data_IF_262164599586
#
_entry.id   IF_262164599586
#
_cell.length_a   1.000
_cell.length_b   1.000
_cell.length_c   1.000
_cell.angle_alpha   90.00
_cell.angle_beta   90.00
_cell.angle_gamma   90.00
#
_symmetry.space_group_name_H-M   'P 1'
#
loop_
_entity.id
_entity.type
_entity.pdbx_description
1 polymer ?
#
# COMPACT_ATOMS: atom_id res chain seq x y z
N UNK A 1 78.73 1.66 -5.14
CA UNK A 1 78.04 1.04 -4.23
C UNK A 1 76.97 1.94 -4.14
N UNK A 2 75.86 1.63 -4.66
CA UNK A 2 74.31 1.90 -4.07
C UNK A 2 73.90 2.17 -2.43
N UNK A 3 72.52 2.88 -2.64
CA UNK A 3 71.55 3.29 -3.87
C UNK A 3 70.24 4.01 -2.61
N UNK A 4 70.01 4.93 -3.52
CA UNK A 4 69.11 6.11 -3.18
C UNK A 4 67.54 4.84 -2.83
N UNK A 5 66.96 4.92 -1.42
CA UNK A 5 66.11 4.62 -1.09
C UNK A 5 65.13 5.82 -0.52
N UNK A 6 63.91 5.90 -1.71
CA UNK A 6 62.89 6.84 -1.40
C UNK A 6 61.95 5.66 -1.06
N UNK A 7 61.59 6.45 0.78
CA UNK A 7 59.92 6.18 1.15
C UNK A 7 58.89 6.38 0.78
N UNK A 8 57.98 5.36 0.12
CA UNK A 8 57.08 5.92 -0.36
C UNK A 8 55.76 5.53 0.79
N UNK A 9 54.94 6.31 1.11
CA UNK A 9 54.24 6.35 2.22
C UNK A 9 52.47 5.79 1.49
N UNK A 10 52.44 4.48 1.98
CA UNK A 10 51.46 3.88 1.63
C UNK A 10 50.49 4.20 2.29
N UNK A 11 49.29 4.76 1.85
CA UNK A 11 47.84 5.38 2.43
C UNK A 11 47.43 4.14 2.92
N UNK A 12 46.97 3.83 3.57
CA UNK A 12 46.16 2.70 4.24
C UNK A 12 44.57 3.58 3.99
N UNK A 13 43.59 3.46 2.88
CA UNK A 13 42.30 3.15 2.75
C UNK A 13 41.79 2.16 3.69
N UNK A 14 40.94 2.29 4.66
CA UNK A 14 40.75 1.65 5.43
C UNK A 14 38.86 1.46 4.64
N UNK A 15 38.78 0.57 4.11
CA UNK A 15 37.53 0.51 3.54
C UNK A 15 36.52 -0.16 4.53
N UNK A 16 35.87 1.44 5.34
CA UNK A 16 35.05 1.14 6.40
C UNK A 16 34.00 0.34 5.43
N UNK A 17 33.66 -1.22 5.69
CA UNK A 17 32.48 -2.15 5.94
C UNK A 17 31.11 -1.32 6.60
N UNK A 18 30.62 -0.80 5.18
CA UNK A 18 29.37 -0.75 5.70
C UNK A 18 28.41 -2.10 6.02
N UNK A 19 28.27 -2.09 7.44
CA UNK A 19 27.08 -3.71 7.66
C UNK A 19 25.90 -3.34 7.24
N UNK A 20 25.57 -3.72 6.21
CA UNK A 20 24.13 -3.60 6.11
C UNK A 20 23.51 -4.85 6.70
N UNK A 21 22.68 -4.23 8.00
CA UNK A 21 21.52 -4.85 8.94
C UNK A 21 21.40 -6.59 8.02
N UNK A 22 21.79 -7.40 8.67
CA UNK A 22 21.62 -8.86 8.33
C UNK A 22 20.39 -9.18 7.70
N UNK A 23 20.47 -9.74 6.52
CA UNK A 23 19.38 -10.78 6.37
C UNK A 23 18.62 -11.58 7.63
N UNK A 24 17.09 -11.35 7.89
CA UNK A 24 16.54 -11.92 8.61
C UNK A 24 17.07 -13.55 8.39
N UNK A 25 17.87 -14.14 9.16
CA UNK A 25 18.05 -15.55 9.60
C UNK A 25 16.50 -15.80 9.86
N UNK A 26 15.81 -16.84 9.03
CA UNK A 26 14.80 -17.26 8.92
C UNK A 26 14.77 -17.91 10.43
N UNK A 27 13.89 -17.35 11.34
CA UNK A 27 13.57 -17.89 12.34
C UNK A 27 12.88 -19.55 12.49
N UNK A 28 13.80 -20.77 13.43
CA UNK A 28 13.09 -21.64 13.16
C UNK A 28 11.71 -22.11 13.79
N UNK A 29 10.97 -22.44 13.16
CA UNK A 29 9.71 -22.89 13.82
C UNK A 29 9.36 -23.18 15.07
N UNK A 30 8.56 -22.51 15.80
CA UNK A 30 8.43 -23.08 17.30
C UNK A 30 7.65 -24.54 17.52
N UNK A 31 7.04 -25.00 16.57
CA UNK A 31 5.99 -25.75 16.56
C UNK A 31 6.21 -26.66 15.12
N UNK A 32 6.03 -27.92 14.92
CA UNK A 32 5.77 -28.78 13.52
C UNK A 32 4.83 -29.88 13.56
N UNK A 33 3.72 -29.01 12.75
CA UNK A 33 2.21 -30.20 12.61
C UNK A 33 2.74 -30.95 11.58
N UNK A 34 2.36 -32.20 11.30
CA UNK A 34 2.87 -33.46 10.28
C UNK A 34 1.46 -33.96 9.71
N UNK A 35 1.25 -33.88 8.53
CA UNK A 35 0.02 -34.60 8.17
C UNK A 35 0.29 -35.53 6.82
N UNK A 36 -0.75 -36.38 6.42
CA UNK A 36 -0.56 -37.06 5.07
C UNK A 36 -1.07 -36.38 4.64
N UNK A 37 -0.83 -36.94 2.83
CA UNK A 37 -2.04 -36.70 1.48
C UNK A 37 -2.41 -38.14 1.27
N UNK A 38 -3.80 -37.69 0.95
CA UNK A 38 -4.40 -39.36 0.09
C UNK A 38 -5.80 -38.65 -0.74
N UNK A 39 -6.22 -39.83 -1.12
CA UNK A 39 -7.44 -40.41 -1.95
C UNK A 39 -8.61 -41.10 -1.57
N UNK A 40 -9.29 -41.10 -0.85
CA UNK A 40 -10.66 -41.87 -0.65
C UNK A 40 -11.96 -42.03 -1.79
N UNK A 41 -12.74 -43.43 -1.77
CA UNK A 41 -13.34 -43.43 -2.99
C UNK A 41 -12.74 -43.39 -4.37
N UNK A 42 -13.15 -43.00 -5.61
CA UNK A 42 -13.80 -42.68 -6.83
C UNK A 42 -13.99 -41.15 -7.00
N UNK A 43 -12.19 -40.43 -7.26
CA UNK A 43 -12.06 -39.20 -7.07
C UNK A 43 -11.55 -38.82 -8.78
N UNK A 44 -11.96 -37.84 -9.23
CA UNK A 44 -11.61 -37.85 -10.37
C UNK A 44 -10.16 -35.94 -10.12
N UNK A 45 -10.27 -35.58 -9.39
CA UNK A 45 -8.96 -34.83 -8.74
C UNK A 45 -7.76 -35.41 -8.88
N UNK A 46 -6.84 -34.64 -9.42
CA UNK A 46 -5.00 -34.98 -9.03
C UNK A 46 -4.72 -35.03 -8.12
N UNK A 47 -4.08 -36.24 -7.14
CA UNK A 47 -3.69 -36.24 -6.27
C UNK A 47 -2.11 -35.22 -6.22
N UNK A 48 -1.52 -35.02 -7.14
CA UNK A 48 -0.44 -34.37 -6.80
C UNK A 48 -0.89 -32.62 -6.77
N UNK A 49 -1.46 -32.56 -7.50
CA UNK A 49 -1.69 -30.82 -7.70
C UNK A 49 -2.27 -30.86 -6.09
N UNK A 50 -3.28 -31.66 -5.32
CA UNK A 50 -3.62 -31.69 -4.42
C UNK A 50 -2.95 -31.70 -3.24
N UNK A 51 -1.76 -32.54 -3.39
CA UNK A 51 -0.81 -32.51 -2.25
C UNK A 51 -0.09 -30.92 -2.71
N UNK A 52 0.34 -30.30 -3.63
CA UNK A 52 1.42 -29.26 -3.89
C UNK A 52 0.64 -28.13 -3.32
N UNK A 53 -0.82 -27.69 -3.76
CA UNK A 53 -1.64 -26.91 -3.04
C UNK A 53 -1.43 -26.62 -1.72
N UNK A 54 -1.69 -28.06 -1.09
CA UNK A 54 -1.90 -28.26 0.12
C UNK A 54 -0.46 -27.51 1.33
N UNK A 55 0.38 -28.01 0.16
CA UNK A 55 1.41 -27.64 0.57
C UNK A 55 1.89 -26.08 1.02
N UNK A 56 1.93 -25.40 -0.08
CA UNK A 56 1.82 -24.22 -0.73
C UNK A 56 0.95 -23.28 0.12
N UNK A 57 -0.01 -24.05 0.61
CA UNK A 57 -1.37 -22.95 1.12
C UNK A 57 -1.14 -23.01 2.82
N UNK A 58 -0.53 -24.32 3.46
CA UNK A 58 0.06 -24.33 4.54
C UNK A 58 0.87 -23.67 5.19
N UNK A 59 2.09 -23.68 4.05
CA UNK A 59 3.18 -22.89 4.52
C UNK A 59 3.55 -21.44 4.23
N UNK A 60 2.03 -21.13 3.25
CA UNK A 60 1.80 -19.49 3.41
C UNK A 60 1.87 -18.59 4.38
N UNK A 61 2.74 -17.63 4.66
CA UNK A 61 3.14 -16.63 5.95
C UNK A 61 1.48 -16.13 6.46
N UNK A 62 0.64 -15.68 5.85
CA UNK A 62 -0.38 -15.41 5.75
C UNK A 62 -1.40 -16.25 6.19
N UNK A 63 -1.69 -17.26 6.45
CA UNK A 63 -2.09 -18.21 6.96
C UNK A 63 -1.85 -18.99 8.25
N UNK A 64 -2.15 -20.56 8.13
CA UNK A 64 -1.89 -21.09 9.70
C UNK A 64 -0.33 -21.40 9.90
N UNK A 65 0.73 -20.83 9.30
CA UNK A 65 1.73 -20.89 9.72
C UNK A 65 2.36 -20.09 10.69
N UNK A 66 1.34 -19.31 10.64
CA UNK A 66 1.36 -18.13 11.43
C UNK A 66 2.32 -17.23 11.41
N UNK A 67 2.79 -16.93 10.01
CA UNK A 67 4.19 -16.19 9.65
C UNK A 67 5.21 -17.06 10.16
N UNK A 68 5.11 -18.48 9.67
CA UNK A 68 6.15 -19.02 10.04
C UNK A 68 6.53 -19.81 11.23
N UNK A 69 5.85 -19.67 12.64
CA UNK A 69 6.27 -20.02 13.78
C UNK A 69 5.66 -21.39 13.91
N UNK A 70 4.56 -21.91 13.39
CA UNK A 70 4.18 -23.09 13.16
C UNK A 70 4.16 -23.47 11.51
N UNK A 71 5.29 -24.52 11.40
CA UNK A 71 5.88 -25.19 10.54
C UNK A 71 4.42 -26.30 10.19
N UNK A 72 4.37 -26.81 8.75
CA UNK A 72 3.24 -27.74 8.18
C UNK A 72 4.28 -28.93 7.40
N UNK A 73 4.37 -29.82 7.48
CA UNK A 73 5.24 -31.14 7.00
C UNK A 73 4.31 -32.20 6.60
N UNK A 74 4.44 -32.36 5.42
CA UNK A 74 3.82 -33.49 5.02
C UNK A 74 4.64 -34.61 5.16
N UNK A 75 4.31 -35.79 5.23
CA UNK A 75 4.98 -37.15 5.85
C UNK A 75 4.39 -38.38 5.24
N UNK A 76 4.97 -39.39 5.01
CA UNK A 76 3.65 -40.38 4.48
C UNK A 76 3.24 -41.34 5.25
N UNK A 77 3.27 -41.64 6.42
CA UNK A 77 2.79 -41.88 7.42
C UNK A 77 2.64 -41.16 8.85
N UNK A 78 2.11 -41.62 9.67
CA UNK A 78 2.08 -41.36 11.35
C UNK A 78 2.20 -39.74 11.66
N UNK A 79 1.39 -39.11 11.09
CA UNK A 79 1.18 -37.87 11.17
C UNK A 79 0.10 -37.50 12.03
N UNK A 80 -0.07 -36.24 12.14
CA UNK A 80 -0.66 -35.60 13.49
C UNK A 80 -2.27 -35.44 12.86
N UNK A 81 -2.62 -35.18 11.30
CA UNK A 81 -3.75 -35.25 10.77
C UNK A 81 -3.39 -35.91 9.48
N UNK A 82 -4.59 -36.49 9.24
CA UNK A 82 -4.50 -36.72 7.73
C UNK A 82 -5.67 -35.91 6.70
N UNK A 83 -4.88 -35.64 5.65
CA UNK A 83 -5.44 -34.38 4.49
C UNK A 83 -5.91 -35.35 3.48
N UNK A 84 -7.11 -35.70 3.03
CA UNK A 84 -8.32 -36.55 2.34
C UNK A 84 -8.82 -35.75 1.39
N UNK A 85 -8.46 -35.79 0.10
CA UNK A 85 -9.28 -35.99 -1.16
C UNK A 85 -10.35 -37.11 -1.16
N UNK A 86 -11.57 -36.77 -1.34
CA UNK A 86 -12.74 -37.67 -0.64
C UNK A 86 -13.59 -37.88 -1.67
N UNK A 87 -14.53 -38.61 -2.44
CA UNK A 87 -15.50 -38.29 -3.07
C UNK A 87 -16.89 -38.06 -2.21
N UNK A 88 -18.06 -37.56 -3.00
CA UNK A 88 -19.12 -36.87 -1.72
C UNK A 88 -19.58 -37.88 -1.50
N UNK A 89 -19.70 -39.18 -1.69
CA UNK A 89 -20.50 -40.51 -0.95
C UNK A 89 -19.31 -40.56 0.05
N UNK A 90 -18.15 -40.39 -0.02
CA UNK A 90 -17.21 -40.55 1.32
C UNK A 90 -17.34 -39.86 2.04
N UNK A 91 -17.37 -38.50 2.03
CA UNK A 91 -17.51 -37.72 2.93
C UNK A 91 -19.05 -37.27 3.44
N UNK A 92 -20.01 -37.17 2.43
CA UNK A 92 -21.03 -37.36 3.23
C UNK A 92 -21.13 -38.41 4.55
N UNK A 93 -21.29 -39.93 4.80
CA UNK A 93 -21.16 -41.37 5.43
C UNK A 93 -20.05 -40.94 6.44
N UNK A 94 -18.81 -40.05 6.31
CA UNK A 94 -17.69 -39.81 7.33
C UNK A 94 -18.55 -39.96 8.66
N UNK A 95 -19.47 -39.00 9.08
CA UNK A 95 -19.69 -38.90 10.09
C UNK A 95 -21.28 -38.12 10.40
N UNK A 96 -21.96 -38.41 11.15
CA UNK A 96 -23.03 -37.62 11.75
C UNK A 96 -22.67 -35.38 11.58
N UNK A 97 -23.70 -35.07 10.63
CA UNK A 97 -23.24 -33.95 10.33
C UNK A 97 -22.82 -33.56 9.33
N UNK A 98 -21.90 -34.46 8.53
CA UNK A 98 -21.01 -34.33 7.39
C UNK A 98 -22.22 -34.27 6.04
N UNK A 99 -21.57 -33.76 4.71
CA UNK A 99 -22.57 -33.55 3.95
C UNK A 99 -21.87 -34.06 2.86
N UNK A 100 -22.65 -34.59 1.58
CA UNK A 100 -21.47 -35.10 0.38
C UNK A 100 -21.80 -34.32 -0.50
N UNK A 101 -22.44 -33.29 -0.20
CA UNK A 101 -21.73 -31.39 -1.00
C UNK A 101 -20.70 -30.95 -0.36
N UNK A 102 -20.41 -30.76 1.05
CA UNK A 102 -19.34 -30.13 1.18
C UNK A 102 -18.18 -31.12 2.04
N UNK A 103 -17.18 -30.26 1.91
CA UNK A 103 -15.99 -31.05 2.56
C UNK A 103 -16.34 -30.82 4.55
N UNK A 104 -15.45 -31.68 4.78
CA UNK A 104 -15.86 -31.79 6.38
C UNK A 104 -14.37 -32.15 7.47
N UNK A 105 -14.28 -31.68 8.44
CA UNK A 105 -13.29 -32.17 9.57
C UNK A 105 -14.27 -33.41 10.44
N UNK A 106 -13.85 -34.81 10.68
CA UNK A 106 -13.80 -35.46 11.25
C UNK A 106 -12.60 -36.08 12.09
N UNK A 107 -12.49 -35.94 13.79
CA UNK A 107 -11.01 -36.14 14.44
C UNK A 107 -10.27 -35.76 13.50
N UNK A 108 -8.95 -36.75 13.57
CA UNK A 108 -7.72 -36.49 12.56
C UNK A 108 -7.86 -36.07 11.47
N UNK A 109 -8.92 -36.20 10.73
CA UNK A 109 -9.07 -36.72 9.52
C UNK A 109 -9.82 -35.61 8.89
N UNK A 110 -9.05 -34.45 7.64
CA UNK A 110 -9.84 -33.72 6.90
C UNK A 110 -9.76 -34.24 5.66
N UNK A 111 -11.43 -33.90 5.36
CA UNK A 111 -11.73 -34.59 4.14
C UNK A 111 -12.36 -32.64 3.45
N UNK A 112 -11.73 -33.25 2.01
CA UNK A 112 -11.57 -31.92 1.11
C UNK A 112 -12.55 -32.79 -0.08
N UNK A 113 -14.24 -32.35 -0.18
CA UNK A 113 -14.76 -32.76 -1.40
C UNK A 113 -14.21 -32.59 -2.90
N UNK A 114 -13.86 -33.91 -3.33
CA UNK A 114 -13.68 -33.75 -5.03
C UNK A 114 -14.62 -32.91 -6.27
N UNK A 115 -15.96 -32.76 -5.43
CA UNK A 115 -16.42 -32.33 -6.29
C UNK A 115 -16.30 -30.73 -6.23
N UNK A 116 -16.48 -30.26 -5.10
CA UNK A 116 -15.79 -28.79 -4.79
C UNK A 116 -14.42 -28.37 -5.20
N UNK A 117 -13.51 -29.93 -5.09
CA UNK A 117 -12.18 -29.14 -5.16
C UNK A 117 -12.05 -28.85 -6.55
N UNK A 118 -12.58 -29.55 -7.52
CA UNK A 118 -12.59 -29.51 -8.99
C UNK A 118 -13.55 -28.48 -9.40
N UNK A 119 -14.65 -28.12 -8.79
CA UNK A 119 -15.62 -26.95 -9.69
C UNK A 119 -15.70 -25.95 -8.55
N UNK A 120 -15.48 -25.74 -7.87
CA UNK A 120 -15.81 -24.55 -6.40
C UNK A 120 -17.40 -24.46 -6.18
N UNK A 121 -17.92 -23.40 -6.08
CA UNK A 121 -19.09 -23.61 -5.41
C UNK A 121 -19.67 -22.29 -6.24
N UNK A 122 -20.78 -22.15 -6.30
CA UNK A 122 -21.67 -20.63 -7.06
C UNK A 122 -21.43 -19.75 -6.14
N UNK A 123 -21.22 -20.19 -4.86
CA UNK A 123 -20.75 -18.22 -4.00
C UNK A 123 -19.70 -18.09 -4.13
N UNK A 124 -18.71 -18.68 -5.07
CA UNK A 124 -16.85 -18.74 -4.83
C UNK A 124 -16.91 -17.93 -6.32
N UNK A 125 -16.84 -16.75 -6.44
CA UNK A 125 -16.88 -15.92 -7.38
C UNK A 125 -14.93 -15.77 -8.13
N UNK A 126 -14.05 -16.26 -7.25
CA UNK A 126 -12.69 -15.50 -7.42
C UNK A 126 -11.77 -17.00 -7.83
N UNK A 127 -12.25 -17.96 -8.56
CA UNK A 127 -11.66 -18.59 -9.66
C UNK A 127 -11.29 -20.01 -8.64
N UNK A 128 -10.86 -21.26 -9.44
CA UNK A 128 -10.79 -22.58 -8.66
C UNK A 128 -9.47 -21.93 -7.61
N UNK A 129 -8.16 -21.78 -8.15
CA UNK A 129 -7.07 -21.92 -7.23
C UNK A 129 -7.64 -21.43 -6.24
N UNK A 130 -7.81 -19.92 -5.84
CA UNK A 130 -8.15 -19.29 -4.64
C UNK A 130 -9.16 -20.15 -3.49
N UNK A 131 -9.93 -20.65 -4.42
CA UNK A 131 -11.19 -21.56 -3.58
C UNK A 131 -10.62 -22.70 -3.32
N UNK A 132 -9.30 -23.49 -3.91
CA UNK A 132 -8.64 -24.63 -3.30
C UNK A 132 -7.62 -24.34 -1.97
N UNK A 133 -7.31 -23.10 -1.93
CA UNK A 133 -6.71 -22.75 -0.98
C UNK A 133 -7.40 -22.56 -0.02
N UNK A 134 -8.42 -21.57 0.24
CA UNK A 134 -9.23 -21.41 0.91
C UNK A 134 -10.42 -23.03 1.94
N UNK A 135 -10.57 -23.96 1.07
CA UNK A 135 -11.09 -24.94 1.59
C UNK A 135 -10.43 -25.56 2.21
N UNK A 136 -8.95 -26.05 2.22
CA UNK A 136 -7.76 -26.60 2.76
C UNK A 136 -7.72 -25.68 4.41
N UNK A 137 -7.44 -24.13 4.33
CA UNK A 137 -7.52 -23.37 5.51
C UNK A 137 -9.06 -23.82 6.17
N UNK A 138 -9.86 -23.52 6.04
CA UNK A 138 -11.06 -23.93 5.96
C UNK A 138 -11.38 -24.79 7.24
N UNK A 139 -10.89 -26.37 6.70
CA UNK A 139 -11.12 -27.19 7.21
C UNK A 139 -10.11 -28.26 8.41
N UNK A 140 -8.80 -27.33 7.86
CA UNK A 140 -7.69 -27.25 8.55
C UNK A 140 -7.83 -26.63 9.78
N UNK A 141 -8.72 -25.44 9.52
CA UNK A 141 -8.61 -24.75 10.65
C UNK A 141 -9.66 -25.23 11.67
N UNK A 142 -11.12 -25.80 11.63
CA UNK A 142 -11.34 -27.27 12.34
C UNK A 142 -10.49 -27.84 13.16
N UNK A 143 -9.37 -28.69 12.51
CA UNK A 143 -8.73 -29.39 12.95
C UNK A 143 -7.59 -28.92 14.02
N UNK A 144 -7.15 -27.17 13.74
CA UNK A 144 -6.72 -26.82 14.63
C UNK A 144 -7.59 -25.95 15.82
N UNK A 145 -8.73 -26.89 16.01
CA UNK A 145 -9.57 -26.23 17.25
C UNK A 145 -10.83 -24.65 16.72
N UNK A 146 -10.80 -24.47 15.88
CA UNK A 146 -11.97 -23.17 15.37
C UNK A 146 -13.09 -23.95 15.08
N UNK A 147 -13.89 -22.96 15.42
CA UNK A 147 -15.21 -23.53 15.28
C UNK A 147 -15.50 -22.54 13.94
N UNK A 148 -16.96 -23.02 13.01
CA UNK A 148 -17.37 -21.78 12.90
C UNK A 148 -17.74 -20.32 12.86
N UNK A 149 -17.65 -18.76 12.42
CA UNK A 149 -17.88 -17.80 12.26
C UNK A 149 -18.83 -17.52 11.20
N UNK A 150 -19.94 -16.69 11.38
CA UNK A 150 -20.55 -15.46 10.74
C UNK A 150 -20.05 -14.68 10.10
N UNK A 151 -20.23 -14.10 8.79
CA UNK A 151 -20.35 -12.20 8.27
C UNK A 151 -20.23 -11.85 9.53
N UNK A 152 -19.62 -10.88 9.98
CA UNK A 152 -19.62 -10.14 11.25
C UNK A 152 -20.78 -8.72 10.12
N UNK A 153 -20.42 -8.79 9.53
CA UNK A 153 -20.88 -7.06 8.40
C UNK A 153 -20.41 -7.15 7.01
N UNK A 154 -21.51 -6.70 6.03
CA UNK A 154 -21.37 -6.96 5.08
C UNK A 154 -20.78 -5.90 3.90
N UNK A 155 -19.40 -6.16 2.58
CA UNK A 155 -18.39 -5.61 2.74
C UNK A 155 -17.36 -5.55 3.19
N UNK A 156 -17.16 -6.12 4.84
CA UNK A 156 -16.10 -6.68 5.38
C UNK A 156 -15.52 -8.04 4.97
N UNK A 157 -14.18 -8.39 5.18
CA UNK A 157 -13.77 -9.87 4.61
C UNK A 157 -14.06 -10.71 5.66
N UNK A 158 -14.91 -11.76 5.25
CA UNK A 158 -14.90 -12.85 5.65
C UNK A 158 -14.22 -13.29 6.49
N UNK A 159 -14.35 -13.96 7.59
CA UNK A 159 -13.57 -15.21 8.09
C UNK A 159 -13.05 -16.35 7.73
N UNK A 160 -11.84 -16.52 7.43
CA UNK A 160 -11.62 -17.96 7.10
C UNK A 160 -12.70 -19.49 7.38
N UNK A 161 -13.35 -19.20 8.64
CA UNK A 161 -14.39 -20.30 9.45
C UNK A 161 -15.74 -19.43 9.27
N UNK A 162 -15.36 -18.62 8.51
CA UNK A 162 -16.73 -18.31 7.73
C UNK A 162 -17.32 -19.32 6.73
N UNK A 163 -18.55 -20.21 6.31
CA UNK A 163 -18.71 -21.64 5.25
C UNK A 163 -19.50 -20.90 3.66
N UNK A 164 -17.73 -19.91 3.52
CA UNK A 164 -18.24 -19.05 2.40
C UNK A 164 -18.68 -20.47 0.92
N UNK A 165 -17.95 -21.17 0.98
CA UNK A 165 -18.43 -22.69 0.16
C UNK A 165 -20.58 -22.73 0.40
N UNK A 166 -21.28 -22.11 1.31
CA UNK A 166 -22.42 -21.75 0.85
C UNK A 166 -23.02 -20.73 0.75
N UNK A 167 -22.47 -20.22 1.44
CA UNK A 167 -22.73 -18.55 1.38
C UNK A 167 -22.16 -17.34 1.92
N UNK A 168 -21.75 -15.78 1.15
CA UNK A 168 -20.51 -15.10 2.04
C UNK A 168 -21.49 -14.13 3.19
N UNK A 169 -22.93 -14.39 2.94
CA UNK A 169 -23.45 -13.98 4.27
C UNK A 169 -23.54 -11.89 3.86
N UNK A 170 -23.21 -11.59 2.43
CA UNK A 170 -23.15 -10.06 2.40
C UNK A 170 -21.77 -9.94 2.34
N UNK A 171 -20.35 -10.66 3.23
CA UNK A 171 -19.03 -9.96 3.28
C UNK A 171 -18.21 -10.22 2.01
N UNK A 172 -17.12 -9.65 2.20
CA UNK A 172 -16.13 -10.36 0.32
C UNK A 172 -15.52 -11.85 1.19
N UNK A 173 -15.37 -12.16 -0.06
CA UNK A 173 -14.67 -13.56 0.04
C UNK A 173 -13.12 -13.17 0.32
N UNK A 174 -12.75 -14.23 1.47
CA UNK A 174 -11.41 -14.33 1.58
C UNK A 174 -10.80 -15.31 2.09
N UNK A 175 -9.89 -16.02 1.43
CA UNK A 175 -8.82 -17.01 1.47
C UNK A 175 -8.04 -17.07 2.42
N UNK A 176 -7.60 -15.76 3.36
CA UNK A 176 -6.46 -15.88 4.83
C UNK A 176 -7.21 -15.63 5.74
N UNK A 177 -6.70 -16.05 6.87
CA UNK A 177 -7.44 -16.08 8.27
C UNK A 177 -7.20 -14.99 8.93
N UNK A 178 -8.38 -14.21 9.23
CA UNK A 178 -8.65 -12.60 10.30
C UNK A 178 -7.36 -12.87 11.12
N UNK A 179 -6.67 -11.57 11.58
CA UNK A 179 -5.95 -11.82 12.73
C UNK A 179 -6.59 -12.26 13.83
N UNK A 180 -7.74 -12.28 14.40
CA UNK A 180 -8.27 -12.60 15.46
C UNK A 180 -8.50 -14.30 15.18
N UNK A 181 -8.67 -14.88 14.12
CA UNK A 181 -8.93 -16.36 13.94
C UNK A 181 -7.11 -16.66 14.17
N UNK A 182 -6.19 -16.20 13.76
CA UNK A 182 -4.40 -16.08 13.49
C UNK A 182 -4.42 -16.46 15.25
N UNK A 183 -4.78 -15.25 16.07
CA UNK A 183 -4.75 -15.42 17.32
C UNK A 183 -5.18 -16.69 18.51
N UNK A 184 -6.33 -17.33 17.79
CA UNK A 184 -6.87 -18.51 18.26
C UNK A 184 -6.33 -19.74 18.06
N UNK A 185 -5.70 -19.84 17.10
CA UNK A 185 -4.82 -20.64 16.46
C UNK A 185 -3.42 -20.72 17.41
N UNK A 186 -2.98 -19.76 17.50
CA UNK A 186 -1.71 -20.01 18.26
C UNK A 186 -1.75 -19.89 19.31
N UNK A 187 -2.88 -19.32 20.01
CA UNK A 187 -3.04 -19.90 21.81
C UNK A 187 -3.46 -21.71 22.12
N UNK A 188 -4.13 -22.01 21.16
CA UNK A 188 -4.14 -23.42 21.05
C UNK A 188 -3.03 -23.87 21.04
N UNK A 189 -2.42 -23.81 19.81
CA UNK A 189 -1.02 -24.67 19.07
C UNK A 189 0.16 -24.22 20.54
N UNK A 190 -0.02 -23.24 21.01
CA UNK A 190 0.97 -22.71 22.24
C UNK A 190 2.32 -22.24 21.12
N UNK A 191 1.92 -21.31 20.42
CA UNK A 191 2.81 -20.68 19.11
C UNK A 191 2.69 -19.03 19.40
N UNK A 192 3.97 -18.18 19.13
CA UNK A 192 3.62 -17.39 18.91
C UNK A 192 3.16 -16.58 17.05
N UNK A 193 2.54 -15.64 16.96
CA UNK A 193 2.40 -14.84 15.73
C UNK A 193 3.32 -14.74 15.00
N UNK A 194 3.97 -14.67 13.91
CA UNK A 194 4.84 -13.62 13.32
C UNK A 194 3.90 -12.85 12.43
N UNK A 195 3.58 -11.27 12.45
CA UNK A 195 2.81 -10.84 11.58
C UNK A 195 3.72 -9.91 11.10
N UNK A 196 3.12 -9.75 9.71
CA UNK A 196 3.45 -8.97 8.81
C UNK A 196 3.79 -7.61 8.85
N UNK A 197 4.59 -6.71 8.09
CA UNK A 197 4.73 -5.43 8.65
C UNK A 197 3.68 -4.63 8.50
N UNK A 198 2.37 -5.20 7.88
CA UNK A 198 1.63 -4.52 7.39
C UNK A 198 0.55 -4.89 8.85
N UNK A 199 -0.03 -5.96 9.07
CA UNK A 199 -0.47 -6.56 10.47
C UNK A 199 -0.11 -5.89 11.52
N UNK A 200 1.52 -5.58 11.46
CA UNK A 200 1.57 -5.06 12.51
C UNK A 200 1.37 -3.64 12.82
N UNK A 201 1.33 -2.39 11.94
CA UNK A 201 0.83 -1.44 11.54
C UNK A 201 -0.92 -0.98 12.08
N UNK A 202 -1.11 -1.99 11.20
CA UNK A 202 -2.91 -2.24 11.38
C UNK A 202 -3.21 -2.35 12.81
N UNK A 203 -2.19 -3.16 13.81
CA UNK A 203 -2.56 -3.65 15.03
C UNK A 203 -2.33 -2.50 15.80
N UNK A 204 -1.33 -1.88 15.47
CA UNK A 204 -1.09 -0.39 16.01
C UNK A 204 -1.89 1.01 16.13
N UNK A 205 -2.40 1.01 15.14
CA UNK A 205 -3.37 1.34 15.02
C UNK A 205 -4.93 0.97 15.03
N UNK A 206 -5.15 0.20 16.08
CA UNK A 206 -7.06 -0.19 16.75
C UNK A 206 -7.46 -1.40 15.90
N UNK A 207 -6.60 -1.91 14.76
CA UNK A 207 -7.52 -3.30 14.13
C UNK A 207 -8.85 -2.38 13.66
N UNK A 208 -9.64 -3.83 13.66
CA UNK A 208 -11.10 -2.82 13.33
C UNK A 208 -11.90 -2.45 13.72
N UNK A 209 -11.93 -1.61 15.37
CA UNK A 209 -12.58 -0.58 15.95
C UNK A 209 -11.63 0.59 15.87
N UNK A 210 -10.48 0.40 14.85
CA UNK A 210 -9.81 1.90 14.85
C UNK A 210 -9.66 2.84 13.32
N UNK A 211 -9.16 3.70 12.84
CA UNK A 211 -9.51 4.66 12.26
C UNK A 211 -9.45 3.95 10.65
N UNK A 212 -8.41 3.07 10.36
CA UNK A 212 -8.47 2.27 9.04
C UNK A 212 -10.09 1.46 8.84
N UNK A 213 -10.66 1.06 10.25
CA UNK A 213 -11.60 0.53 10.18
C UNK A 213 -11.26 -1.83 9.81
N UNK A 214 -12.41 -2.51 9.56
CA UNK A 214 -11.86 -3.90 9.11
C UNK A 214 -11.74 -3.92 7.81
N UNK A 215 -10.67 -4.94 7.70
CA UNK A 215 -10.04 -5.66 6.21
C UNK A 215 -11.42 -5.76 5.13
N UNK A 216 -10.86 -5.42 4.08
CA UNK A 216 -12.04 -5.75 2.94
C UNK A 216 -11.23 -6.35 1.61
N UNK A 217 -9.82 -6.42 1.83
CA UNK A 217 -8.66 -7.41 1.28
C UNK A 217 -8.05 -8.45 2.47
N UNK A 218 -7.38 -9.31 1.67
CA UNK A 218 -6.33 -10.29 2.13
C UNK A 218 -5.32 -9.40 1.74
N UNK A 219 -4.13 -9.70 2.26
CA UNK A 219 -2.68 -8.81 2.27
C UNK A 219 -2.24 -9.45 0.58
N UNK A 220 -2.28 -8.15 0.05
CA UNK A 220 -2.15 -8.78 -1.40
C UNK A 220 -0.64 -7.92 -2.09
N UNK A 221 0.12 -8.90 -3.19
CA UNK A 221 1.42 -8.38 -3.78
C UNK A 221 0.58 -7.21 -4.43
N UNK A 222 1.55 -5.97 -4.89
CA UNK A 222 1.28 -4.84 -5.40
C UNK A 222 1.90 -5.57 -7.43
N UNK A 223 0.79 -4.76 -8.13
CA UNK A 223 0.86 -5.00 -9.75
C UNK A 223 2.47 -5.15 -10.24
N UNK A 224 3.24 -4.09 -9.64
CA UNK A 224 4.87 -4.21 -9.80
C UNK A 224 5.64 -5.41 -9.41
N UNK A 225 4.99 -5.95 -8.29
CA UNK A 225 5.84 -7.36 -7.41
C UNK A 225 6.66 -6.80 -6.66
N UNK A 226 6.60 -5.40 -5.91
CA UNK A 226 7.91 -4.96 -5.33
C UNK A 226 7.13 -4.67 -3.61
N UNK A 227 6.17 -4.75 -3.71
CA UNK A 227 5.73 -4.16 -1.91
C UNK A 227 4.53 -5.23 -2.51
N UNK A 228 3.37 -4.84 -1.11
CA UNK A 228 2.26 -5.38 -0.36
C UNK A 228 1.14 -4.35 -0.13
N UNK A 229 0.07 -4.93 0.03
CA UNK A 229 -0.71 -3.76 0.30
C UNK A 229 -2.46 -4.59 0.86
N UNK A 230 -2.66 -3.87 1.68
CA UNK A 230 -4.23 -4.34 1.88
C UNK A 230 -5.69 -3.57 2.17
N UNK A 231 -6.54 -3.36 1.81
CA UNK A 231 -7.23 -2.53 2.05
C UNK A 231 -8.20 -2.67 3.01
N UNK A 232 -8.56 -1.65 3.50
CA UNK A 232 -9.76 -1.39 4.85
C UNK A 232 -10.99 -0.22 4.28
N UNK A 233 -11.87 -0.54 5.46
CA UNK A 233 -13.36 -0.02 5.19
C UNK A 233 -13.33 1.67 6.09
N UNK A 234 -12.44 1.77 6.62
CA UNK A 234 -12.49 2.93 7.38
C UNK A 234 -13.23 4.25 6.31
N UNK A 235 -13.34 5.30 7.27
CA UNK A 235 -14.13 6.42 6.34
C UNK A 235 -13.50 6.76 5.32
N UNK A 236 -14.43 6.76 4.11
CA UNK A 236 -13.75 7.36 3.25
C UNK A 236 -12.81 6.54 2.34
N UNK A 237 -12.51 5.42 2.97
CA UNK A 237 -11.29 4.33 2.47
C UNK A 237 -10.00 4.24 2.92
N UNK A 238 -9.38 3.01 3.23
CA UNK A 238 -8.23 3.12 3.66
C UNK A 238 -7.53 2.36 3.04
N UNK A 239 -5.74 2.36 3.28
CA UNK A 239 -4.95 1.27 2.70
C UNK A 239 -3.62 1.48 3.39
N UNK A 240 -2.99 -0.15 3.67
CA UNK A 240 -1.59 0.11 4.05
C UNK A 240 -0.71 -0.44 3.29
N UNK A 241 0.61 0.49 2.62
CA UNK A 241 1.35 -0.37 1.47
C UNK A 241 2.47 -0.76 2.46
N UNK A 242 3.41 -1.23 1.77
CA UNK A 242 4.82 -1.92 2.52
C UNK A 242 5.74 -2.60 1.47
N UNK A 243 6.90 -1.55 1.32
CA UNK A 243 8.26 -2.37 0.33
C UNK A 243 9.07 -2.56 1.13
N UNK A 244 10.12 -3.08 1.20
CA UNK A 244 11.74 -3.03 2.13
C UNK A 244 12.29 -1.55 2.29
N UNK A 245 11.86 -1.05 1.50
CA UNK A 245 12.36 -0.01 1.69
C UNK A 245 11.87 1.25 2.11
N UNK A 246 10.50 1.45 1.98
CA UNK A 246 9.34 2.33 2.65
C UNK A 246 9.39 1.64 4.15
N UNK A 247 9.33 0.85 4.25
CA UNK A 247 8.17 0.03 5.31
C UNK A 247 6.89 0.18 5.04
N UNK A 248 5.99 -0.12 6.44
CA UNK A 248 4.23 -0.14 5.98
C UNK A 248 3.60 1.54 6.57
N UNK A 249 3.00 2.04 5.29
CA UNK A 249 2.85 3.18 5.79
C UNK A 249 0.73 3.06 5.43
N UNK A 250 -0.30 3.71 6.01
CA UNK A 250 -1.33 3.75 6.19
C UNK A 250 -1.46 5.42 5.32
N UNK A 251 -2.67 4.90 4.52
CA UNK A 251 -2.95 6.16 3.26
C UNK A 251 -4.71 5.92 3.47
N UNK A 252 -5.55 7.05 4.04
CA UNK A 252 -6.96 7.03 3.84
C UNK A 252 -7.55 8.17 3.41
N UNK A 253 -8.63 8.31 3.42
CA UNK A 253 -9.46 9.39 3.25
C UNK A 253 -9.36 10.17 1.66
N UNK A 254 -9.69 11.20 1.35
CA UNK A 254 -9.36 11.86 0.44
C UNK A 254 -7.70 11.97 -0.15
N UNK A 255 -7.01 11.78 0.56
CA UNK A 255 -5.64 11.36 0.51
C UNK A 255 -5.62 10.18 -0.42
N UNK A 256 -6.00 9.19 -0.13
CA UNK A 256 -5.87 7.86 -0.91
C UNK A 256 -6.81 7.54 -1.97
N UNK A 257 -8.17 8.50 -2.20
CA UNK A 257 -8.77 8.43 -3.03
C UNK A 257 -8.13 9.31 -4.32
N UNK A 258 -7.50 10.43 -3.82
CA UNK A 258 -6.30 11.20 -4.92
C UNK A 258 -5.84 9.90 -5.67
N UNK A 259 -5.11 9.76 -4.23
CA UNK A 259 -3.58 8.51 -5.10
C UNK A 259 -4.10 7.37 -6.17
N UNK A 260 -5.32 6.90 -5.93
CA UNK A 260 -6.13 5.93 -6.39
C UNK A 260 -6.07 6.24 -7.73
N UNK A 261 -6.89 7.58 -7.99
CA UNK A 261 -6.95 8.57 -9.06
C UNK A 261 -5.85 8.27 -10.13
N UNK A 262 -5.04 8.97 -9.48
CA UNK A 262 -3.27 8.59 -9.94
C UNK A 262 -2.50 7.69 -10.18
N UNK A 263 -3.27 6.40 -10.43
CA UNK A 263 -2.87 4.99 -10.74
C UNK A 263 -2.22 3.96 -9.20
N UNK A 264 -2.12 4.68 -8.20
CA UNK A 264 -1.57 4.08 -7.10
C UNK A 264 0.13 4.16 -6.94
N UNK A 265 0.60 3.05 -6.80
CA UNK A 265 2.15 3.00 -6.47
C UNK A 265 2.64 2.71 -8.62
N UNK A 266 1.78 2.57 -9.14
CA UNK A 266 2.20 2.53 -10.51
C UNK A 266 2.34 3.94 -11.31
N UNK A 267 1.54 4.72 -10.49
CA UNK A 267 0.89 6.08 -10.82
C UNK A 267 2.56 7.05 -10.63
N UNK A 268 2.74 8.20 -10.52
CA UNK A 268 3.43 9.38 -10.54
C UNK A 268 4.35 9.50 -9.24
N UNK A 269 3.35 8.91 -8.40
CA UNK A 269 3.51 9.33 -6.72
C UNK A 269 4.45 8.30 -6.44
N UNK A 270 4.84 6.86 -6.74
CA UNK A 270 5.39 5.80 -6.36
C UNK A 270 4.51 5.28 -4.94
N UNK A 271 4.93 5.09 -3.90
CA UNK A 271 4.52 3.89 -2.60
C UNK A 271 4.71 5.19 -1.21
N UNK A 272 3.57 5.22 -0.54
CA UNK A 272 3.63 6.31 0.73
C UNK A 272 4.81 5.97 1.26
N UNK A 273 5.68 6.77 2.04
CA UNK A 273 6.86 7.21 2.79
C UNK A 273 6.74 7.67 3.85
N UNK A 274 5.34 8.40 4.46
CA UNK A 274 4.53 8.30 5.53
C UNK A 274 3.08 8.09 5.57
N UNK A 275 2.92 7.45 6.70
CA UNK A 275 1.73 7.58 7.21
C UNK A 275 1.12 9.11 7.52
N UNK A 276 -0.31 8.89 7.56
CA UNK A 276 -1.02 10.25 7.34
C UNK A 276 -0.69 11.44 8.46
N UNK A 277 -0.23 12.53 8.43
CA UNK A 277 0.10 13.73 9.30
C UNK A 277 -0.70 15.10 9.40
N UNK A 278 -1.11 15.69 10.28
CA UNK A 278 -1.55 16.81 10.27
C UNK A 278 -0.93 17.97 9.97
N UNK A 279 -0.77 19.08 9.14
CA UNK A 279 0.12 19.67 8.76
C UNK A 279 0.00 20.44 10.07
N UNK A 280 1.21 20.96 10.18
CA UNK A 280 1.50 22.42 11.12
C UNK A 280 0.76 23.36 11.91
N UNK A 281 -0.07 23.91 10.59
CA UNK A 281 -0.85 24.99 10.66
C UNK A 281 -2.31 24.15 11.39
N UNK A 282 -2.40 22.70 11.45
CA UNK A 282 -3.57 22.46 12.52
C UNK A 282 -5.09 22.22 11.02
N UNK A 283 -4.47 22.76 9.92
CA UNK A 283 -5.97 22.69 8.93
C UNK A 283 -6.16 21.63 8.10
N UNK A 284 -4.65 21.31 7.53
CA UNK A 284 -4.89 20.29 6.75
C UNK A 284 -4.16 18.45 6.98
N UNK A 285 -4.21 17.91 6.38
CA UNK A 285 -3.62 16.39 6.29
C UNK A 285 -2.71 16.12 5.19
N UNK A 286 -1.67 15.12 5.68
CA UNK A 286 -0.89 15.00 4.39
C UNK A 286 -0.28 13.85 4.28
N UNK A 287 0.54 12.87 2.96
CA UNK A 287 1.28 11.50 2.75
C UNK A 287 2.20 12.70 2.01
N UNK A 288 3.52 11.96 2.32
CA UNK A 288 5.00 12.24 1.27
C UNK A 288 5.05 10.76 0.73
N UNK A 289 5.32 10.84 -0.60
CA UNK A 289 5.45 9.57 -1.43
C UNK A 289 6.81 9.61 -2.29
N UNK A 290 7.37 8.24 -2.70
CA UNK A 290 8.74 7.55 -2.69
C UNK A 290 8.99 8.09 -4.28
N UNK A 291 8.39 8.77 -4.95
CA UNK A 291 8.86 9.68 -6.23
C UNK A 291 10.83 9.89 -6.13
N UNK A 292 11.51 10.01 -6.91
CA UNK A 292 12.49 9.70 -7.00
C UNK A 292 12.86 11.81 -6.41
N UNK A 293 11.85 12.54 -7.26
CA UNK A 293 12.41 13.51 -7.11
C UNK A 293 11.31 14.30 -6.31
N UNK A 294 10.77 13.60 -5.24
CA UNK A 294 9.93 13.97 -4.28
C UNK A 294 8.68 14.28 -4.55
N UNK A 295 7.41 13.58 -3.67
CA UNK A 295 6.09 13.72 -3.93
C UNK A 295 5.34 13.71 -2.84
N UNK A 296 3.96 14.21 -2.85
CA UNK A 296 3.50 14.79 -1.52
C UNK A 296 1.84 14.88 -2.16
N UNK A 297 0.94 14.22 -1.46
CA UNK A 297 -0.51 14.88 -1.41
C UNK A 297 -0.84 15.42 -0.04
N UNK A 298 -1.43 16.74 -0.52
CA UNK A 298 -2.06 17.55 0.97
C UNK A 298 -3.47 17.41 0.68
N UNK A 299 -4.17 17.76 2.19
CA UNK A 299 -6.07 17.87 1.99
C UNK A 299 -6.15 18.68 2.96
N UNK A 300 -7.16 18.95 2.57
CA UNK A 300 -7.69 20.30 3.32
C UNK A 300 -9.30 20.38 3.13
N UNK A 301 -10.49 20.67 4.32
CA UNK A 301 -11.69 20.63 3.83
C UNK A 301 -12.15 21.20 3.26
N UNK A 302 -11.42 22.42 3.01
CA UNK A 302 -11.67 23.50 1.38
C UNK A 302 -11.82 22.77 0.00
N UNK A 303 -10.28 22.30 0.25
CA UNK A 303 -9.14 22.32 -1.18
C UNK A 303 -9.71 20.95 -1.67
N UNK A 304 -9.83 20.01 -0.86
CA UNK A 304 -10.45 18.51 -1.19
C UNK A 304 -8.57 17.93 -1.52
N UNK A 305 -8.23 16.97 -1.76
CA UNK A 305 -6.81 16.78 -1.67
C UNK A 305 -6.14 16.86 -3.22
N UNK A 306 -4.47 17.31 -2.87
CA UNK A 306 -4.00 17.40 -3.90
C UNK A 306 -2.58 17.20 -4.20
N UNK A 307 -2.40 16.61 -5.40
CA UNK A 307 -0.89 16.13 -5.53
C UNK A 307 -0.13 17.07 -6.46
N UNK A 308 1.52 17.37 -5.11
CA UNK A 308 2.37 17.90 -5.87
C UNK A 308 3.74 17.37 -5.87
N UNK A 309 3.99 17.23 -7.07
CA UNK A 309 5.38 16.43 -6.99
C UNK A 309 6.75 17.42 -7.83
N UNK A 310 8.07 16.91 -7.71
CA UNK A 310 9.13 17.05 -8.49
C UNK A 310 9.59 18.38 -7.91
N UNK A 311 9.66 18.97 -9.38
CA UNK A 311 10.75 20.31 -8.98
C UNK A 311 9.44 21.46 -8.15
N UNK A 312 7.90 21.34 -8.71
CA UNK A 312 7.13 22.34 -8.21
C UNK A 312 6.68 22.07 -6.56
N UNK A 313 6.71 21.02 -5.80
CA UNK A 313 6.65 20.05 -4.86
C UNK A 313 8.11 20.88 -4.19
N UNK A 314 9.44 21.09 -5.19
CA UNK A 314 10.63 21.24 -4.44
C UNK A 314 10.64 22.57 -3.62
N UNK A 315 10.06 23.44 -5.04
CA UNK A 315 10.41 24.58 -4.85
C UNK A 315 8.82 25.17 -3.69
N UNK A 316 8.18 24.74 -3.77
CA UNK A 316 7.09 25.04 -2.57
C UNK A 316 7.50 24.68 -0.86
N UNK A 317 8.27 23.41 -0.95
CA UNK A 317 8.98 23.10 0.06
C UNK A 317 9.91 24.13 0.62
N UNK A 318 10.92 24.63 -0.19
CA UNK A 318 11.79 25.95 0.26
C UNK A 318 10.76 27.34 0.39
N UNK A 319 9.65 27.25 0.00
CA UNK A 319 9.05 28.57 0.57
C UNK A 319 7.86 27.78 2.04
N UNK A 320 8.38 27.07 2.78
CA UNK A 320 7.72 26.90 3.77
C UNK A 320 6.36 25.63 3.74
N UNK A 321 5.88 25.42 2.75
CA UNK A 321 5.10 24.66 2.34
C UNK A 321 3.63 25.20 3.04
N UNK A 322 2.62 25.03 3.15
CA UNK A 322 1.46 25.26 3.89
C UNK A 322 1.29 26.73 4.44
N UNK A 323 3.01 26.79 5.85
CA UNK A 323 2.98 28.00 6.44
C UNK A 323 4.04 29.07 5.42
N UNK A 324 4.05 28.73 4.39
CA UNK A 324 4.32 29.71 3.17
C UNK A 324 3.68 30.99 2.72
N UNK A 325 4.21 31.48 1.65
CA UNK A 325 3.18 32.63 1.22
C UNK A 325 1.97 31.54 0.09
N UNK A 326 2.51 30.31 -0.08
CA UNK A 326 1.89 29.88 -1.14
C UNK A 326 0.06 29.08 -0.68
N UNK A 327 0.32 29.34 0.34
CA UNK A 327 -0.90 28.04 1.09
C UNK A 327 -0.84 26.61 0.66
N UNK A 328 -1.98 26.23 0.62
CA UNK A 328 -2.49 24.74 -0.12
C UNK A 328 -2.45 24.57 -1.19
N UNK A 329 -1.79 23.28 -2.29
CA UNK A 329 -2.37 23.35 -3.30
C UNK A 329 -3.64 23.13 -3.43
N UNK A 330 -4.62 23.90 -4.66
CA UNK A 330 -5.98 23.94 -5.20
C UNK A 330 -5.81 23.11 -6.49
N UNK A 331 -4.99 22.71 -7.06
CA UNK A 331 -5.13 22.16 -8.30
C UNK A 331 -3.77 20.30 -7.60
N UNK A 332 -4.26 19.26 -8.63
CA UNK A 332 -2.64 18.86 -8.95
C UNK A 332 -2.02 19.39 -9.89
N UNK A 333 -0.95 18.35 -10.36
CA UNK A 333 0.23 18.96 -11.24
C UNK A 333 -0.08 19.01 -12.60
N UNK A 334 -0.39 19.48 -13.23
CA UNK A 334 -1.00 19.89 -14.93
C UNK A 334 -0.11 20.38 -15.78
N UNK A 335 -0.01 19.99 -16.61
CA UNK A 335 0.61 20.47 -18.05
C UNK A 335 0.12 21.85 -18.63
N UNK A 336 0.78 22.88 -19.08
CA UNK A 336 1.04 24.28 -19.51
C UNK A 336 -0.15 23.99 -20.72
N UNK A 337 -0.99 24.70 -21.12
CA UNK A 337 -1.64 24.58 -22.40
C UNK A 337 -1.14 24.29 -23.77
N UNK A 338 0.14 25.03 -23.76
CA UNK A 338 1.32 25.14 -24.88
C UNK A 338 2.27 23.86 -24.93
N UNK A 339 2.60 23.04 -24.19
CA UNK A 339 2.45 21.47 -24.02
C UNK A 339 4.15 21.71 -22.85
N UNK A 340 5.10 22.66 -22.96
CA UNK A 340 6.46 23.15 -22.63
C UNK A 340 6.61 22.94 -20.84
N UNK A 341 6.06 23.55 -20.26
CA UNK A 341 5.06 23.27 -18.54
C UNK A 341 4.44 22.66 -17.64
N UNK A 342 4.48 22.72 -16.85
CA UNK A 342 4.08 22.25 -15.25
C UNK A 342 3.76 23.51 -14.53
N UNK A 343 2.62 23.09 -13.84
CA UNK A 343 2.30 24.06 -13.04
C UNK A 343 0.92 23.21 -11.62
N UNK A 344 1.00 24.40 -10.76
CA UNK A 344 0.00 23.90 -9.71
C UNK A 344 -0.15 25.09 -8.99
N UNK A 345 -1.58 25.82 -8.97
CA UNK A 345 -2.57 26.48 -8.16
C UNK A 345 -2.19 26.31 -6.58
N UNK A 346 -1.94 27.70 -5.60
CA UNK A 346 -2.33 27.41 -4.40
C UNK A 346 -3.57 28.89 -3.93
N UNK A 347 -3.67 28.46 -2.78
CA UNK A 347 -4.91 28.85 -1.75
C UNK A 347 -4.37 29.96 -1.08
N UNK A 348 -3.36 30.73 -1.56
CA UNK A 348 -3.01 32.07 -1.33
C UNK A 348 -4.56 33.10 -1.73
N UNK A 349 -4.77 33.63 -0.98
CA UNK A 349 -6.02 34.54 -1.49
C UNK A 349 -5.77 35.51 -2.17
N UNK A 350 -4.71 36.09 -2.60
CA UNK A 350 -4.58 36.95 -3.88
C UNK A 350 -3.97 35.88 -4.86
N UNK A 351 -4.28 34.89 -5.07
CA UNK A 351 -3.76 34.13 -5.85
C UNK A 351 -1.91 33.77 -5.73
N UNK A 352 -2.09 32.47 -6.34
CA UNK A 352 -0.61 32.39 -6.09
C UNK A 352 -0.08 30.84 -7.10
N UNK A 353 0.53 30.82 -7.92
CA UNK A 353 0.92 29.34 -8.71
C UNK A 353 2.52 29.35 -8.45
N UNK A 354 3.02 28.29 -8.93
CA UNK A 354 4.20 27.83 -9.18
C UNK A 354 4.88 27.26 -10.55
N UNK A 355 5.08 27.73 -11.48
CA UNK A 355 5.27 27.03 -12.80
C UNK A 355 6.69 26.20 -12.75
N UNK A 356 6.88 25.20 -13.59
CA UNK A 356 8.60 24.51 -14.24
C UNK A 356 8.34 24.34 -15.70
N UNK A 357 9.54 25.13 -16.48
CA UNK A 357 9.62 23.98 -17.58
C UNK A 357 11.36 23.52 -17.69
N UNK A 358 11.59 23.02 -18.27
CA UNK A 358 12.70 22.33 -18.21
C UNK A 358 13.95 23.29 -18.46
N UNK A 359 13.26 24.98 -18.73
CA UNK A 359 15.08 26.02 -18.87
C UNK A 359 14.85 27.03 -18.07
N UNK A 360 13.72 26.99 -17.53
CA UNK A 360 13.67 28.14 -16.31
C UNK A 360 13.70 27.08 -15.34
N UNK A 361 13.63 26.41 -14.55
CA UNK A 361 12.96 25.28 -13.49
C UNK A 361 11.95 26.18 -12.45
N UNK A 362 11.53 25.59 -11.27
CA UNK A 362 9.99 26.03 -10.65
C UNK A 362 10.16 27.37 -10.41
N UNK A 363 9.57 28.28 -10.38
CA UNK A 363 9.08 29.09 -10.09
C UNK A 363 7.72 30.20 -9.17
N UNK A 364 7.67 30.29 -8.45
CA UNK A 364 6.68 31.43 -7.52
C UNK A 364 6.09 32.24 -8.07
N UNK A 365 4.93 32.27 -8.44
CA UNK A 365 4.35 34.02 -8.66
C UNK A 365 3.35 33.99 -7.92
N UNK A 366 2.94 35.24 -6.97
CA UNK A 366 1.83 35.17 -6.22
C UNK A 366 1.51 36.58 -6.34
N UNK A 367 0.39 36.87 -5.52
CA UNK A 367 -0.38 38.49 -5.95
C UNK A 367 -0.70 39.17 -6.56
N UNK A 368 -0.34 40.39 -6.46
CA UNK A 368 -0.76 41.11 -7.80
C UNK A 368 0.26 41.13 -9.01
N UNK A 369 1.59 40.37 -8.70
CA UNK A 369 1.85 40.24 -10.08
C UNK A 369 1.75 38.90 -10.96
N UNK A 370 1.13 37.98 -10.19
CA UNK A 370 0.78 36.80 -10.83
C UNK A 370 -0.89 37.07 -11.45
N UNK A 371 -1.60 38.40 -10.81
CA UNK A 371 -3.06 38.54 -11.52
C UNK A 371 -2.57 39.36 -12.45
N UNK A 372 -1.32 40.15 -12.42
CA UNK A 372 -1.07 40.95 -13.82
C UNK A 372 -0.74 40.21 -14.84
N UNK A 373 0.16 39.34 -14.47
CA UNK A 373 0.78 38.17 -15.60
C UNK A 373 -0.69 37.04 -16.61
N UNK A 374 -1.53 37.33 -15.19
CA UNK A 374 -3.00 36.07 -15.53
C UNK A 374 -3.96 36.97 -17.01
N UNK A 375 -3.65 38.01 -16.43
CA UNK A 375 -4.12 39.13 -18.00
C UNK A 375 -3.53 39.20 -18.69
N UNK A 376 -2.63 39.05 -19.11
CA UNK A 376 -1.74 39.19 -20.18
C UNK A 376 -1.50 37.66 -20.75
N UNK A 377 -2.13 37.07 -20.57
CA UNK A 377 -2.50 35.26 -21.08
C UNK A 377 -1.34 34.76 -20.46
N UNK A 378 -1.09 34.91 -19.30
CA UNK A 378 0.14 33.87 -18.76
C UNK A 378 1.36 33.40 -19.42
N UNK A 379 2.05 32.01 -19.47
CA UNK A 379 3.34 31.23 -20.43
C UNK A 379 2.75 31.64 -21.73
N UNK A 380 1.29 31.79 -22.31
CA UNK A 380 1.28 32.18 -24.00
C UNK A 380 1.29 33.67 -23.94
N UNK A 381 1.27 34.58 -23.44
CA UNK A 381 1.65 35.67 -22.92
C UNK A 381 2.92 36.18 -23.59
N UNK A 382 3.29 37.40 -23.77
CA UNK A 382 4.39 38.13 -24.32
C UNK A 382 5.41 37.88 -23.31
N UNK A 383 5.15 37.44 -22.11
CA UNK A 383 6.14 37.55 -21.25
C UNK A 383 6.69 36.22 -21.16
N UNK A 384 5.96 35.15 -21.68
CA UNK A 384 6.30 34.07 -21.19
C UNK A 384 6.56 33.38 -19.55
N UNK A 385 7.68 32.29 -19.51
CA UNK A 385 7.28 31.89 -18.06
C UNK A 385 7.82 32.59 -17.34
N UNK A 386 7.76 32.20 -15.52
CA UNK A 386 8.76 33.14 -15.10
C UNK A 386 10.30 32.43 -14.65
N UNK A 387 11.20 33.01 -14.46
CA UNK A 387 12.69 33.04 -14.34
C UNK A 387 13.13 33.42 -13.07
N UNK A 388 12.21 34.02 -12.14
CA UNK A 388 12.39 34.05 -10.28
C UNK A 388 11.09 34.06 -9.76
N UNK A 389 11.19 33.92 -8.75
CA UNK A 389 10.55 34.01 -7.67
C UNK A 389 10.74 35.79 -7.75
N UNK A 390 9.24 35.76 -6.72
CA UNK A 390 8.81 37.36 -6.19
C UNK A 390 9.98 37.74 -5.30
N UNK A 391 11.32 38.92 -5.46
CA UNK A 391 11.86 39.49 -5.04
C UNK A 391 11.83 41.31 -4.58
N UNK A 392 12.58 41.65 -2.83
CA UNK A 392 12.45 42.92 -2.94
C UNK A 392 13.24 44.05 -4.50
N UNK A 393 12.21 45.08 -4.61
CA UNK A 393 13.15 46.49 -5.43
C UNK A 393 12.83 47.35 -4.65
N UNK A 394 13.69 48.67 -5.05
CA UNK A 394 13.29 49.83 -4.55
C UNK A 394 11.84 50.50 -5.31
N UNK A 395 10.73 50.46 -3.92
CA UNK A 395 9.37 50.91 -3.84
C UNK A 395 8.23 49.61 -3.85
N UNK A 396 9.03 49.14 -3.89
CA UNK A 396 7.80 47.81 -4.61
C UNK A 396 8.47 46.15 -4.69
N UNK A 397 8.49 45.34 -5.38
CA UNK A 397 8.79 44.09 -5.74
C UNK A 397 8.47 43.37 -6.82
N UNK A 398 9.04 42.66 -7.64
CA UNK A 398 9.21 42.13 -8.88
C UNK A 398 9.69 41.09 -9.25
N UNK A 399 8.88 40.39 -10.14
CA UNK A 399 9.48 38.82 -10.72
C UNK A 399 9.52 39.46 -12.39
N UNK A 400 10.85 38.53 -12.50
CA UNK A 400 10.86 38.17 -13.94
C UNK A 400 10.50 37.01 -15.12
N UNK A 401 10.12 37.06 -16.12
CA UNK A 401 9.82 36.03 -17.00
C UNK A 401 10.73 36.55 -18.31
N UNK A 402 10.42 35.18 -18.86
CA UNK A 402 11.04 35.47 -20.36
C UNK A 402 11.47 36.28 -21.15
N UNK A 403 10.30 36.78 -21.07
CA UNK A 403 9.60 38.14 -22.07
C UNK A 403 10.11 39.81 -21.87
N UNK A 404 10.71 39.82 -20.32
CA UNK A 404 10.42 40.92 -19.62
C UNK A 404 10.11 40.97 -18.02
N UNK A 405 9.71 41.93 -17.47
CA UNK A 405 9.40 41.50 -16.15
C UNK A 405 7.94 42.22 -15.43
N UNK A 406 7.57 41.94 -14.41
CA UNK A 406 6.43 43.27 -13.47
C UNK A 406 6.86 43.33 -12.03
N UNK A 407 6.67 44.48 -12.06
CA UNK A 407 7.15 45.81 -11.20
C UNK A 407 5.56 45.65 -10.38
N UNK A 408 5.38 45.46 -8.77
CA UNK A 408 4.45 45.88 -8.17
C UNK A 408 4.75 46.51 -7.25
N UNK A 409 4.39 47.99 -7.15
CA UNK A 409 4.25 49.00 -6.65
C UNK A 409 3.65 49.38 -5.22
N UNK A 410 4.56 49.37 -4.09
CA UNK A 410 4.24 49.12 -2.38
C UNK A 410 3.27 50.17 -2.31
N UNK A 411 3.71 51.66 -2.61
CA UNK A 411 2.67 52.72 -2.53
C UNK A 411 1.39 52.99 -3.31
N UNK A 412 0.91 52.81 -4.38
CA UNK A 412 0.15 52.49 -4.89
C UNK A 412 -0.96 50.94 -5.14
N UNK A 413 0.02 50.25 -5.07
CA UNK A 413 -0.69 48.97 -5.28
C UNK A 413 -0.63 48.51 -6.50
N UNK A 414 -0.27 49.00 -7.58
CA UNK A 414 -0.33 49.03 -9.22
C UNK A 414 0.84 47.77 -9.66
N UNK A 415 0.61 47.67 -10.74
CA UNK A 415 1.50 46.65 -11.42
C UNK A 415 1.91 47.61 -12.71
N UNK A 416 3.34 47.47 -13.05
CA UNK A 416 4.08 47.62 -14.41
C UNK A 416 4.96 46.21 -14.84
N UNK A 417 4.54 46.50 -16.34
CA UNK A 417 5.43 45.52 -17.21
C UNK A 417 6.47 46.22 -17.67
N UNK A 418 7.43 45.69 -17.40
CA UNK A 418 8.93 46.16 -18.36
C UNK A 418 9.72 45.25 -19.19
N UNK A 419 9.25 45.75 -20.88
CA UNK A 419 9.70 44.35 -22.21
C UNK A 419 11.12 44.29 -21.52
N UNK A 420 11.66 42.89 -22.43
CA UNK A 420 13.07 42.99 -22.38
C UNK A 420 13.40 43.76 -23.55
N UNK A 421 14.65 44.49 -23.68
CA UNK A 421 15.31 44.74 -24.65
C UNK A 421 15.59 44.06 -26.14
#
# INVERSE_FOLDING_TARGET
MNRYATTVLAALIAIATVLVPGASTAQAAERTITYTVSTRGSVAGDLGHFSAVAADTLTDNRGWSLGGTLAFQQVPSGADFDLVLASPAVVGNAAPGCSSTWSCRVGRTVYINDERWRLATSSWAFGLPLYQQYVILHEVGHWLGLGHRDCPTGGQAAPVMQQQSISLQGCLANVWPLIAEREQAARTQGVSVNWSAIEQLYRALGEAGGLLGPPVTWELSTPDEVGRYQHYAGQGGASIYWTPSTGAHEVYGGIRARWAELDWEQGPMGYPITGERATPDGVGRYNHFSRPSGASIYWTPSTGAHEVYGAIRNRWAELDWEQGPMGYPITGERATPDGVGRYNHFSRPSGASIYWTPSTGAHEVYGAIRNRWAELDWEQGPLGYPVSGEYDVEGGRRSDFQGGSIVWDRATGSTEVLSAD
#
